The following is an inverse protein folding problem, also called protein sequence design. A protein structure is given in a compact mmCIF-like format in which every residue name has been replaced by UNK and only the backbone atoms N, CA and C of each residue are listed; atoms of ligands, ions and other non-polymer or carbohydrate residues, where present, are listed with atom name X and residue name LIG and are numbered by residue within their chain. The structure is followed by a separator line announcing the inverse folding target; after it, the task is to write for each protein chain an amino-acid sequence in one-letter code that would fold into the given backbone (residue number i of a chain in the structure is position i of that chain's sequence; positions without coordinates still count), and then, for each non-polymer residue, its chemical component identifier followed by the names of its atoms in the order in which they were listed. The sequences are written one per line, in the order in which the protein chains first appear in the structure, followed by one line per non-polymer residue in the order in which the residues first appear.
data_IF_549903625762
#
_entry.id   IF_549903625762
#
_cell.length_a   1.000
_cell.length_b   1.000
_cell.length_c   1.000
_cell.angle_alpha   90.00
_cell.angle_beta   90.00
_cell.angle_gamma   90.00
#
_symmetry.space_group_name_H-M   'P 1'
#
loop_
_entity.id
_entity.type
_entity.pdbx_description
1 polymer ?
#
# COMPACT_ATOMS: atom_id res chain seq x y z
N UNK A 1 -38.61 -5.83 -80.07
CA UNK A 1 -40.18 -5.02 -80.36
C UNK A 1 -40.59 -5.20 -78.87
N UNK A 2 -41.08 -3.53 -78.24
CA UNK A 2 -42.19 -3.80 -77.40
C UNK A 2 -41.47 -4.00 -75.58
N UNK A 3 -41.12 -2.87 -75.19
CA UNK A 3 -41.38 -2.33 -73.85
C UNK A 3 -42.21 -2.49 -72.78
N UNK A 4 -42.15 -1.69 -71.58
CA UNK A 4 -42.70 -1.46 -70.65
C UNK A 4 -42.60 -2.40 -69.75
N UNK A 5 -42.52 -1.82 -67.69
CA UNK A 5 -42.25 -0.92 -67.21
C UNK A 5 -41.88 -1.07 -65.92
N UNK A 6 -41.65 -0.32 -65.45
CA UNK A 6 -40.96 -0.04 -63.09
C UNK A 6 -42.16 0.00 -62.53
N UNK A 7 -41.90 -0.33 -61.74
CA UNK A 7 -42.49 -0.42 -60.62
C UNK A 7 -41.94 -0.62 -58.98
N UNK A 8 -41.36 0.03 -58.39
CA UNK A 8 -41.40 0.16 -56.43
C UNK A 8 -40.65 -0.74 -55.39
N UNK A 9 -40.02 -1.16 -55.27
CA UNK A 9 -39.29 -1.25 -53.51
C UNK A 9 -40.44 -1.57 -52.62
N UNK A 10 -40.09 -2.43 -51.03
CA UNK A 10 -39.11 -1.86 -50.67
C UNK A 10 -38.64 -3.08 -49.81
N UNK A 11 -37.02 -2.89 -49.13
CA UNK A 11 -36.43 -3.52 -48.03
C UNK A 11 -37.48 -4.25 -46.94
N UNK A 12 -36.82 -5.71 -46.48
CA UNK A 12 -37.80 -5.95 -45.04
C UNK A 12 -36.49 -5.82 -44.17
N UNK A 13 -36.33 -5.51 -43.17
CA UNK A 13 -35.29 -5.34 -42.08
C UNK A 13 -36.48 -6.19 -40.87
N UNK A 14 -35.38 -7.45 -40.16
CA UNK A 14 -36.23 -8.05 -39.64
C UNK A 14 -36.39 -7.23 -38.05
N UNK A 15 -37.50 -7.09 -37.23
CA UNK A 15 -37.45 -5.75 -36.05
C UNK A 15 -37.23 -7.45 -34.90
N UNK A 16 -36.69 -6.79 -33.88
CA UNK A 16 -36.86 -7.81 -32.78
C UNK A 16 -37.71 -6.63 -31.53
N UNK A 17 -38.83 -6.92 -31.13
CA UNK A 17 -39.58 -6.40 -30.16
C UNK A 17 -39.37 -5.80 -29.06
N UNK A 18 -38.89 -4.69 -28.21
CA UNK A 18 -39.34 -4.63 -26.96
C UNK A 18 -40.48 -4.17 -26.72
N UNK A 19 -40.80 -5.12 -25.40
CA UNK A 19 -41.60 -4.57 -23.99
C UNK A 19 -41.95 -6.09 -22.95
N UNK A 20 -41.20 -5.42 -21.75
CA UNK A 20 -41.81 -5.62 -20.43
C UNK A 20 -41.29 -4.95 -19.74
N UNK A 21 -41.32 -4.07 -18.91
CA UNK A 21 -41.59 -2.84 -17.84
C UNK A 21 -41.50 -3.06 -16.57
N UNK A 22 -40.38 -2.67 -15.83
CA UNK A 22 -41.19 -3.38 -14.10
C UNK A 22 -39.95 -3.62 -13.31
N UNK A 23 -39.26 -2.20 -12.44
CA UNK A 23 -38.81 -2.70 -11.40
C UNK A 23 -37.67 -3.32 -10.85
N UNK A 24 -36.08 -2.91 -10.79
CA UNK A 24 -35.07 -3.32 -9.94
C UNK A 24 -33.99 -2.31 -10.00
N UNK A 25 -34.80 -0.63 -9.70
CA UNK A 25 -34.01 0.37 -9.06
C UNK A 25 -34.17 0.34 -7.80
N UNK A 26 -33.07 -0.15 -7.19
CA UNK A 26 -32.90 0.18 -5.92
C UNK A 26 -31.69 -1.17 -5.38
N UNK A 27 -30.80 -0.99 -4.84
CA UNK A 27 -29.50 -2.06 -4.50
C UNK A 27 -28.57 -2.70 -5.56
N UNK A 28 -27.81 -1.72 -6.39
CA UNK A 28 -26.50 -1.49 -7.29
C UNK A 28 -26.30 -0.32 -6.87
N UNK A 29 -26.07 0.39 -6.28
CA UNK A 29 -25.65 1.36 -5.93
C UNK A 29 -24.68 2.21 -4.40
N UNK A 30 -24.84 0.49 -3.66
CA UNK A 30 -24.56 0.62 -2.64
C UNK A 30 -23.47 -0.53 -2.15
N UNK A 31 -22.83 -0.76 -3.24
CA UNK A 31 -21.11 -1.73 -2.64
C UNK A 31 -20.17 -1.04 -3.52
N UNK A 32 -19.88 0.27 -3.49
CA UNK A 32 -19.25 1.26 -4.00
C UNK A 32 -18.41 1.82 -2.70
N UNK A 33 -18.59 1.82 -1.73
CA UNK A 33 -18.32 2.67 -0.19
C UNK A 33 -17.90 1.32 1.10
N UNK A 34 -16.82 0.61 0.57
CA UNK A 34 -15.85 0.10 1.81
C UNK A 34 -14.70 0.02 1.54
N UNK A 35 -13.70 0.91 0.75
CA UNK A 35 -12.35 1.15 0.66
C UNK A 35 -12.20 2.35 0.71
N UNK A 36 -12.88 3.56 1.44
CA UNK A 36 -11.94 4.70 1.71
C UNK A 36 -11.00 4.12 2.50
N UNK A 37 -9.78 4.41 2.10
CA UNK A 37 -8.86 4.32 2.73
C UNK A 37 -9.17 5.44 4.09
N UNK A 38 -9.16 5.47 5.70
CA UNK A 38 -9.82 6.76 6.52
C UNK A 38 -8.36 7.49 5.75
N UNK A 39 -8.09 8.65 4.88
CA UNK A 39 -7.43 9.74 4.81
C UNK A 39 -7.85 10.47 6.42
N UNK A 40 -7.65 10.71 6.88
CA UNK A 40 -7.99 10.87 8.40
C UNK A 40 -7.97 12.72 8.26
N UNK A 41 -9.21 12.68 7.45
CA UNK A 41 -8.96 14.51 6.87
C UNK A 41 -9.12 15.19 8.16
N UNK A 42 -7.57 16.24 8.23
CA UNK A 42 -7.34 17.32 9.14
C UNK A 42 -8.37 18.36 9.00
N UNK A 43 -8.51 18.45 10.31
CA UNK A 43 -9.23 19.48 10.56
C UNK A 43 -9.19 20.84 10.85
N UNK A 44 -9.58 21.84 10.96
CA UNK A 44 -9.35 23.22 12.18
C UNK A 44 -10.03 24.37 12.13
N UNK A 45 -10.34 24.71 13.60
CA UNK A 45 -10.95 25.45 13.94
C UNK A 45 -10.63 27.04 13.88
N UNK A 46 -11.44 28.05 13.42
CA UNK A 46 -11.31 29.24 13.19
C UNK A 46 -11.99 29.94 13.64
N UNK A 47 -11.81 30.90 14.58
CA UNK A 47 -12.19 31.74 15.10
C UNK A 47 -12.07 33.55 14.77
N UNK A 48 -12.52 34.58 14.88
CA UNK A 48 -12.61 35.79 14.46
C UNK A 48 -13.65 36.74 15.60
N UNK A 49 -12.68 37.62 15.80
CA UNK A 49 -13.90 39.44 16.79
C UNK A 49 -14.87 39.65 15.92
N UNK A 50 -15.69 39.66 16.74
CA UNK A 50 -17.06 40.28 15.94
C UNK A 50 -17.04 41.54 16.21
N UNK A 51 -17.67 41.84 14.49
CA UNK A 51 -17.73 43.11 13.98
C UNK A 51 -18.89 43.75 14.70
N UNK A 52 -18.80 45.48 14.89
CA UNK A 52 -20.34 45.94 15.76
C UNK A 52 -20.96 46.55 15.14
N UNK A 53 -21.61 46.60 13.53
CA UNK A 53 -22.00 46.99 13.14
C UNK A 53 -24.00 46.62 13.07
N UNK A 54 -24.78 47.73 13.64
CA UNK A 54 -26.11 47.96 13.66
C UNK A 54 -26.88 46.80 13.08
N UNK A 55 -26.59 46.72 11.54
CA UNK A 55 -26.92 46.02 10.65
C UNK A 55 -26.18 44.01 10.06
N UNK A 56 -25.07 43.70 11.17
CA UNK A 56 -24.56 42.77 10.99
C UNK A 56 -25.80 41.37 11.17
N UNK A 57 -25.67 40.74 9.81
CA UNK A 57 -26.44 39.58 9.69
C UNK A 57 -25.94 38.47 10.19
N UNK A 58 -24.39 38.23 9.84
CA UNK A 58 -23.50 37.07 9.81
C UNK A 58 -22.01 37.25 9.36
N UNK A 59 -21.46 36.05 8.80
CA UNK A 59 -20.43 35.87 8.14
C UNK A 59 -20.20 35.04 7.29
N UNK A 60 -18.98 34.85 6.48
CA UNK A 60 -18.88 34.04 5.08
C UNK A 60 -17.68 33.99 5.36
N UNK A 61 -17.13 33.04 5.79
CA UNK A 61 -15.48 32.44 5.58
C UNK A 61 -14.77 31.83 3.99
N UNK A 62 -13.99 31.88 4.09
CA UNK A 62 -13.54 31.90 2.37
C UNK A 62 -11.94 31.31 2.68
N UNK A 63 -11.86 29.89 1.89
CA UNK A 63 -10.19 29.53 2.08
C UNK A 63 -9.60 29.14 1.01
N UNK A 64 -8.41 28.61 0.71
CA UNK A 64 -7.90 28.56 -0.58
C UNK A 64 -6.23 27.93 -0.51
N UNK A 65 -5.98 27.22 -1.27
CA UNK A 65 -4.32 26.95 -1.15
C UNK A 65 -3.06 28.40 -1.72
N UNK A 66 -3.96 29.61 -2.01
CA UNK A 66 -3.14 30.32 -2.35
C UNK A 66 -3.33 31.82 -1.48
N UNK A 67 -2.51 32.38 -1.48
CA UNK A 67 -2.88 33.59 -0.35
C UNK A 67 -3.58 34.53 -1.11
N UNK A 68 -4.57 35.62 -0.98
CA UNK A 68 -5.78 35.67 -1.33
C UNK A 68 -6.54 35.55 -2.69
N UNK A 69 -6.19 33.61 -2.69
CA UNK A 69 -7.12 33.01 -3.62
C UNK A 69 -8.15 32.46 -3.04
N UNK A 70 -9.30 32.24 -3.00
CA UNK A 70 -9.96 31.34 -2.27
C UNK A 70 -11.12 30.17 -3.25
N UNK A 71 -10.37 29.31 -2.72
CA UNK A 71 -11.68 28.19 -3.94
C UNK A 71 -12.48 27.85 -3.37
N UNK A 72 -12.79 28.01 -1.67
CA UNK A 72 -14.01 27.80 -1.12
C UNK A 72 -14.42 28.72 -1.02
N UNK A 73 -15.87 28.84 -0.02
CA UNK A 73 -16.60 29.79 0.73
C UNK A 73 -17.38 29.09 1.63
N UNK A 74 -17.97 29.11 2.77
CA UNK A 74 -18.94 29.03 3.95
C UNK A 74 -19.06 29.96 4.51
N UNK A 75 -20.68 29.99 4.51
CA UNK A 75 -22.03 30.57 5.17
C UNK A 75 -21.80 29.98 6.54
N UNK A 76 -21.00 30.77 7.59
CA UNK A 76 -21.25 30.67 9.31
C UNK A 76 -22.46 31.02 9.73
N UNK A 77 -23.18 31.95 9.41
CA UNK A 77 -24.35 33.00 10.00
C UNK A 77 -23.46 33.60 10.55
N UNK A 78 -24.58 33.95 11.92
CA UNK A 78 -24.24 35.06 13.11
C UNK A 78 -23.61 34.19 14.57
N UNK A 79 -22.17 33.64 13.61
CA UNK A 79 -21.49 32.48 14.40
C UNK A 79 -20.17 33.19 14.50
N UNK A 80 -18.84 33.36 15.26
CA UNK A 80 -17.20 33.80 14.96
C UNK A 80 -16.48 32.99 15.37
N UNK A 81 -17.01 31.46 14.97
CA UNK A 81 -15.83 30.70 14.86
C UNK A 81 -16.84 29.41 13.66
N UNK A 82 -15.81 28.81 13.21
CA UNK A 82 -16.52 27.25 12.44
C UNK A 82 -15.05 26.62 12.50
N UNK A 83 -15.52 25.39 12.11
CA UNK A 83 -14.44 23.98 12.09
C UNK A 83 -14.45 23.87 10.28
N UNK A 84 -13.05 23.70 9.90
CA UNK A 84 -13.19 23.33 8.75
C UNK A 84 -12.26 21.94 8.11
N UNK A 85 -13.17 21.19 8.21
CA UNK A 85 -12.38 19.48 7.73
C UNK A 85 -12.12 18.92 6.36
N UNK A 86 -11.42 18.16 6.40
CA UNK A 86 -11.28 17.75 4.97
C UNK A 86 -10.05 18.37 4.30
N UNK A 87 -9.10 19.21 5.21
CA UNK A 87 -7.90 19.47 5.19
C UNK A 87 -7.05 18.58 4.55
N UNK A 88 -6.03 18.81 3.18
CA UNK A 88 -4.81 18.07 3.05
C UNK A 88 -3.44 17.94 3.98
N UNK A 89 -3.05 17.07 4.73
CA UNK A 89 -2.00 17.40 5.60
C UNK A 89 -1.08 17.83 4.83
N UNK A 90 0.08 18.44 5.16
CA UNK A 90 1.37 19.18 4.77
C UNK A 90 0.75 20.38 3.66
N UNK A 91 -0.65 20.47 3.42
CA UNK A 91 -0.38 21.86 2.26
C UNK A 91 -1.67 23.20 3.78
N UNK A 92 -0.93 24.30 2.47
CA UNK A 92 -0.95 25.36 3.91
C UNK A 92 -2.20 25.80 3.14
N UNK A 93 -3.23 26.01 3.85
CA UNK A 93 -4.46 27.08 3.75
C UNK A 93 -4.51 28.30 4.31
N UNK A 94 -5.27 29.27 3.26
CA UNK A 94 -5.59 30.73 3.44
C UNK A 94 -6.77 30.94 4.02
N UNK A 95 -6.99 32.00 4.44
CA UNK A 95 -8.20 31.85 5.19
C UNK A 95 -8.50 33.21 5.39
N UNK A 96 -9.64 33.54 5.01
CA UNK A 96 -10.65 35.06 5.53
C UNK A 96 -12.12 34.99 5.38
N UNK A 97 -12.47 36.11 5.94
CA UNK A 97 -13.86 36.55 6.40
C UNK A 97 -14.11 37.82 6.19
N UNK A 98 -15.58 37.59 5.34
CA UNK A 98 -16.35 38.81 5.71
C UNK A 98 -17.33 39.06 6.54
N UNK A 99 -17.76 40.42 7.03
CA UNK A 99 -19.24 40.06 7.70
C UNK A 99 -20.62 40.69 6.49
N UNK A 100 -21.24 40.38 6.62
CA UNK A 100 -23.06 40.85 5.42
C UNK A 100 -23.90 41.17 6.46
N UNK A 101 -24.67 42.35 5.59
CA UNK A 101 -26.14 42.59 6.54
C UNK A 101 -27.32 41.76 6.02
N UNK A 102 -28.37 42.56 6.26
CA UNK A 102 -29.57 41.39 6.06
C UNK A 102 -29.68 41.46 4.61
N UNK A 103 -29.59 42.24 4.07
CA UNK A 103 -29.23 42.30 2.61
C UNK A 103 -27.97 41.30 1.86
N UNK A 104 -27.85 40.83 2.20
CA UNK A 104 -26.79 40.24 2.08
C UNK A 104 -25.47 40.56 1.54
N UNK A 105 -25.11 41.78 1.89
CA UNK A 105 -24.15 42.98 1.46
C UNK A 105 -23.00 42.81 2.03
N UNK A 106 -21.90 41.65 1.54
CA UNK A 106 -20.24 41.60 1.82
C UNK A 106 -19.45 42.91 2.13
N UNK A 107 -18.65 43.06 3.42
CA UNK A 107 -17.48 44.03 3.63
C UNK A 107 -16.79 43.14 2.69
N UNK A 108 -15.42 44.49 2.91
CA UNK A 108 -14.07 43.69 2.70
C UNK A 108 -13.73 42.49 3.30
N UNK A 109 -12.86 41.42 2.93
CA UNK A 109 -12.02 40.55 3.49
C UNK A 109 -11.35 41.03 4.74
N UNK A 110 -11.24 40.44 6.08
CA UNK A 110 -10.47 40.07 7.02
C UNK A 110 -9.45 40.44 6.80
N UNK A 111 -8.32 40.60 7.60
CA UNK A 111 -6.71 40.44 7.52
C UNK A 111 -6.82 38.58 7.43
N UNK A 112 -5.67 38.24 6.78
CA UNK A 112 -5.84 37.17 5.75
C UNK A 112 -5.27 36.18 7.50
N UNK A 113 -5.05 34.80 7.18
CA UNK A 113 -4.84 33.80 8.36
C UNK A 113 -4.03 33.05 7.05
N UNK A 114 -2.62 32.16 7.61
CA UNK A 114 -2.72 31.07 7.27
C UNK A 114 -2.85 29.88 8.40
N UNK A 115 -2.45 28.46 7.67
CA UNK A 115 -2.48 27.38 8.51
C UNK A 115 -1.86 25.94 7.94
N UNK A 116 -1.12 25.33 7.98
CA UNK A 116 -0.10 24.84 7.36
C UNK A 116 -0.71 23.45 8.29
N UNK A 117 -1.49 22.76 7.89
CA UNK A 117 -2.02 21.32 7.99
C UNK A 117 -0.29 20.44 8.51
N UNK A 118 -0.45 19.83 9.97
CA UNK A 118 0.55 18.97 10.62
C UNK A 118 0.55 17.64 9.91
N UNK A 119 1.59 17.26 8.85
CA UNK A 119 1.52 15.99 8.37
C UNK A 119 1.85 15.40 9.93
N UNK A 120 0.64 14.92 10.09
CA UNK A 120 1.01 13.50 11.07
C UNK A 120 1.70 12.29 10.20
N UNK A 121 2.66 11.45 10.88
CA UNK A 121 3.17 10.51 10.56
C UNK A 121 2.35 9.30 10.79
N UNK A 122 1.95 8.80 9.59
CA UNK A 122 1.34 6.96 9.58
C UNK A 122 2.19 6.94 10.96
N UNK A 123 1.51 6.24 11.81
CA UNK A 123 1.75 5.28 12.68
C UNK A 123 2.51 4.22 11.90
N UNK A 124 3.99 4.07 12.16
CA UNK A 124 5.18 3.02 11.55
C UNK A 124 4.93 2.21 12.53
N UNK A 125 3.96 0.51 11.66
CA UNK A 125 3.68 -0.72 12.13
C UNK A 125 5.43 -0.78 13.27
N UNK A 126 4.56 -1.20 14.02
CA UNK A 126 5.83 -1.92 15.37
C UNK A 126 6.53 -2.62 15.05
N UNK A 127 7.39 -2.82 14.12
CA UNK A 127 8.18 -4.03 13.98
C UNK A 127 8.17 -5.21 14.58
N UNK A 128 8.29 -6.48 13.83
CA UNK A 128 8.10 -7.53 14.20
C UNK A 128 9.25 -8.33 13.51
N UNK A 129 10.19 -8.93 14.46
CA UNK A 129 11.41 -9.24 14.76
C UNK A 129 10.87 -11.08 14.03
N UNK A 130 11.62 -11.48 13.05
CA UNK A 130 11.34 -13.11 12.76
C UNK A 130 12.33 -13.70 13.39
N UNK A 131 13.56 -13.14 13.02
CA UNK A 131 14.69 -14.06 13.19
C UNK A 131 15.69 -13.44 13.57
N UNK A 132 16.50 -12.94 14.33
CA UNK A 132 17.53 -12.42 15.12
C UNK A 132 18.71 -13.22 15.35
N UNK A 133 18.67 -14.32 15.13
CA UNK A 133 19.65 -14.94 15.44
C UNK A 133 20.11 -15.53 17.22
N UNK A 134 19.59 -14.42 18.30
CA UNK A 134 20.56 -14.17 19.77
C UNK A 134 19.96 -15.49 20.39
N UNK A 135 18.65 -16.12 20.25
CA UNK A 135 18.33 -17.05 20.96
C UNK A 135 19.28 -18.16 20.91
N UNK A 136 20.39 -18.21 19.95
CA UNK A 136 20.95 -19.29 19.85
C UNK A 136 20.34 -20.56 19.60
N UNK A 137 19.35 -20.27 19.02
CA UNK A 137 18.63 -21.51 18.26
C UNK A 137 18.37 -21.25 16.57
N UNK A 138 17.85 -22.60 15.89
CA UNK A 138 17.11 -22.74 14.60
C UNK A 138 16.10 -22.79 14.54
N UNK A 139 15.55 -22.49 15.67
CA UNK A 139 13.98 -22.58 15.98
C UNK A 139 12.98 -21.73 15.35
N UNK A 140 11.84 -22.05 14.62
CA UNK A 140 11.27 -21.67 13.11
C UNK A 140 11.62 -21.62 11.84
N UNK A 141 13.18 -22.35 12.15
CA UNK A 141 13.89 -22.96 10.54
C UNK A 141 12.98 -24.33 10.37
N UNK A 142 12.67 -24.69 9.05
CA UNK A 142 12.19 -25.79 8.36
C UNK A 142 12.84 -26.22 7.43
N UNK A 143 14.16 -27.28 7.25
CA UNK A 143 14.65 -27.95 5.40
C UNK A 143 13.27 -28.92 4.93
N UNK A 144 12.86 -28.11 4.28
CA UNK A 144 11.35 -28.27 3.40
C UNK A 144 11.68 -28.90 2.53
N UNK A 145 12.97 -28.85 1.58
CA UNK A 145 13.83 -29.98 1.04
C UNK A 145 15.14 -30.16 0.95
N UNK A 146 15.23 -31.23 1.82
CA UNK A 146 16.65 -31.95 1.95
C UNK A 146 17.42 -32.49 0.84
N UNK A 147 16.92 -32.77 -0.29
CA UNK A 147 17.55 -33.25 -1.14
C UNK A 147 18.32 -32.49 -2.18
N UNK A 148 19.84 -32.68 -2.76
CA UNK A 148 20.58 -33.63 -2.23
C UNK A 148 20.69 -33.61 -1.07
N UNK A 149 21.08 -34.91 -0.33
CA UNK A 149 21.73 -35.06 1.44
C UNK A 149 22.78 -33.83 1.59
N UNK A 150 22.76 -33.18 2.69
CA UNK A 150 23.50 -32.75 3.11
C UNK A 150 23.33 -30.68 3.50
N UNK A 151 22.14 -30.81 3.25
CA UNK A 151 21.19 -30.08 3.39
C UNK A 151 21.34 -29.51 5.32
N UNK A 152 22.24 -28.00 5.69
CA UNK A 152 21.92 -28.24 7.09
C UNK A 152 21.72 -26.24 7.71
N UNK A 153 21.23 -25.94 8.80
CA UNK A 153 20.87 -24.71 9.22
C UNK A 153 22.05 -24.99 10.62
N UNK A 154 22.07 -23.95 11.00
CA UNK A 154 23.38 -23.48 12.19
C UNK A 154 23.28 -22.19 12.54
N UNK A 155 22.91 -22.26 13.91
CA UNK A 155 23.50 -20.93 14.53
C UNK A 155 24.61 -20.26 15.16
N UNK A 156 25.23 -19.73 14.15
CA UNK A 156 26.80 -19.46 14.21
C UNK A 156 27.16 -17.81 15.01
N UNK A 157 27.93 -17.75 15.59
CA UNK A 157 29.00 -16.54 16.32
C UNK A 157 29.56 -15.58 14.70
N UNK A 158 28.97 -14.64 14.24
CA UNK A 158 29.96 -13.57 13.24
C UNK A 158 30.61 -12.73 14.03
N UNK A 159 32.18 -12.34 13.73
CA UNK A 159 32.50 -11.95 14.27
C UNK A 159 33.14 -10.53 12.92
N UNK A 160 32.49 -10.29 12.30
CA UNK A 160 32.10 -9.31 11.37
C UNK A 160 30.75 -8.43 11.75
N UNK A 161 29.98 -8.90 11.77
CA UNK A 161 28.58 -8.19 12.94
C UNK A 161 28.55 -8.24 13.95
N UNK A 162 29.68 -9.12 14.74
CA UNK A 162 29.57 -9.03 16.64
C UNK A 162 28.58 -9.44 17.08
N UNK A 163 27.81 -10.90 16.01
CA UNK A 163 26.48 -11.13 16.31
C UNK A 163 26.39 -12.08 16.35
N UNK A 164 25.41 -12.81 17.08
CA UNK A 164 25.11 -14.47 16.43
C UNK A 164 23.88 -14.25 14.66
N UNK A 165 24.67 -15.18 13.79
CA UNK A 165 23.71 -15.03 12.66
C UNK A 165 23.33 -16.58 12.40
N UNK A 166 21.84 -16.64 11.25
CA UNK A 166 21.69 -18.38 10.81
C UNK A 166 22.96 -18.44 9.94
N UNK A 167 23.14 -19.60 9.71
CA UNK A 167 24.12 -20.10 8.47
C UNK A 167 22.91 -21.06 7.63
N UNK A 168 22.88 -20.90 6.73
CA UNK A 168 22.16 -21.87 5.58
C UNK A 168 23.56 -23.03 4.59
N UNK A 169 23.26 -23.92 4.62
CA UNK A 169 24.10 -25.26 4.21
C UNK A 169 23.38 -25.52 2.88
N UNK A 170 23.78 -25.63 1.83
CA UNK A 170 22.77 -26.07 0.35
C UNK A 170 23.85 -26.86 -0.35
N UNK A 171 23.37 -27.62 -1.55
CA UNK A 171 23.72 -27.85 -2.43
C UNK A 171 23.34 -27.06 -3.83
N UNK A 172 24.17 -26.19 -3.46
CA UNK A 172 23.77 -24.75 -4.68
C UNK A 172 22.59 -24.42 -4.31
N UNK A 173 21.37 -24.12 -5.53
CA UNK A 173 20.29 -23.97 -5.01
C UNK A 173 18.96 -25.19 -4.59
N UNK A 174 19.71 -26.13 -4.73
CA UNK A 174 18.96 -27.55 -4.64
C UNK A 174 18.25 -27.27 -3.10
N UNK A 175 18.64 -27.24 -2.38
CA UNK A 175 17.93 -27.50 -1.02
C UNK A 175 17.22 -26.70 -0.36
N UNK A 176 16.05 -26.49 0.28
CA UNK A 176 14.93 -25.21 0.72
C UNK A 176 15.03 -25.02 1.96
N UNK A 177 14.94 -24.16 2.88
CA UNK A 177 14.59 -23.75 3.94
C UNK A 177 13.56 -22.32 3.67
N UNK A 178 12.99 -22.84 4.95
CA UNK A 178 11.93 -22.22 5.28
C UNK A 178 11.38 -21.50 6.72
N UNK A 179 11.55 -20.12 7.03
CA UNK A 179 10.89 -19.80 8.47
C UNK A 179 9.65 -19.42 8.60
N UNK A 180 9.07 -20.19 9.75
CA UNK A 180 8.10 -19.60 10.16
C UNK A 180 7.84 -19.30 11.95
N UNK A 181 6.56 -19.11 12.30
CA UNK A 181 6.51 -19.07 13.49
C UNK A 181 6.73 -20.58 14.34
N UNK A 182 7.51 -20.99 14.13
CA UNK A 182 7.94 -22.50 14.40
C UNK A 182 7.39 -23.74 14.06
N UNK A 183 8.09 -24.75 14.66
CA UNK A 183 7.93 -25.75 14.45
C UNK A 183 6.72 -26.88 15.70
N UNK A 184 5.90 -27.12 15.89
CA UNK A 184 5.33 -27.88 16.64
C UNK A 184 5.62 -29.69 16.13
N UNK A 185 6.37 -30.23 16.65
CA UNK A 185 6.51 -31.57 16.13
C UNK A 185 6.90 -31.92 14.55
N UNK A 186 7.38 -30.67 14.14
CA UNK A 186 8.01 -30.92 12.79
C UNK A 186 6.59 -30.43 11.27
N UNK A 187 5.84 -29.44 11.94
CA UNK A 187 5.17 -29.06 11.28
C UNK A 187 5.04 -27.52 11.00
N UNK A 188 5.38 -27.00 9.73
CA UNK A 188 5.23 -25.56 9.50
C UNK A 188 4.14 -24.51 9.84
N UNK A 189 4.32 -23.83 10.90
CA UNK A 189 3.24 -22.59 11.25
C UNK A 189 3.59 -21.25 10.44
N UNK A 190 2.43 -20.92 9.96
CA UNK A 190 2.64 -19.55 8.83
C UNK A 190 2.61 -18.33 9.77
N UNK A 191 3.47 -17.47 9.41
CA UNK A 191 3.64 -16.00 9.99
C UNK A 191 2.48 -15.19 10.61
N UNK A 192 1.76 -15.04 9.47
CA UNK A 192 -0.17 -14.66 8.69
C UNK A 192 -0.28 -13.45 9.76
N UNK A 193 1.12 -12.89 9.29
CA UNK A 193 1.02 -10.77 9.32
C UNK A 193 0.07 -10.13 8.01
N UNK A 194 -0.94 -9.51 8.77
CA UNK A 194 -1.80 -8.96 8.03
C UNK A 194 -1.92 -7.41 7.95
N UNK A 195 -0.22 -7.18 8.17
CA UNK A 195 -0.58 -5.58 8.68
C UNK A 195 1.00 -4.58 8.40
N UNK A 196 1.60 -5.20 8.08
CA UNK A 196 3.02 -4.97 7.67
C UNK A 196 3.57 -5.45 6.43
N UNK A 197 4.02 -4.90 4.96
CA UNK A 197 4.25 -5.52 3.99
C UNK A 197 5.64 -4.64 3.23
N UNK A 198 6.08 -4.18 4.47
CA UNK A 198 7.96 -3.78 4.02
C UNK A 198 8.49 -4.94 4.75
N UNK A 199 9.28 -5.87 3.91
CA UNK A 199 10.36 -6.50 4.31
C UNK A 199 11.58 -5.60 4.62
N UNK A 200 12.67 -6.61 5.45
CA UNK A 200 13.67 -6.50 5.76
C UNK A 200 14.86 -7.38 6.22
N UNK A 201 15.69 -7.81 5.43
CA UNK A 201 16.47 -9.07 6.17
C UNK A 201 18.30 -8.40 6.03
N UNK A 202 19.61 -8.93 6.56
CA UNK A 202 20.56 -8.97 6.14
C UNK A 202 20.73 -10.19 5.50
N UNK A 203 21.98 -10.31 4.83
CA UNK A 203 22.29 -11.51 4.15
C UNK A 203 23.98 -11.44 3.83
N UNK A 204 24.87 -12.56 3.96
CA UNK A 204 25.92 -12.61 3.23
C UNK A 204 26.14 -13.94 2.35
N UNK A 205 26.30 -13.77 1.30
CA UNK A 205 26.31 -14.78 0.22
C UNK A 205 27.56 -14.52 -1.12
N UNK A 206 28.23 -15.78 -1.67
CA UNK A 206 29.35 -15.96 -2.52
C UNK A 206 28.64 -16.59 -3.52
N UNK A 207 27.37 -17.27 -3.63
CA UNK A 207 27.03 -17.89 -4.71
C UNK A 207 25.99 -17.52 -4.82
N UNK A 208 25.04 -17.91 -6.11
CA UNK A 208 23.63 -17.57 -6.16
C UNK A 208 22.65 -18.08 -5.68
N UNK A 209 21.49 -17.51 -4.74
CA UNK A 209 20.83 -17.59 -3.97
C UNK A 209 19.46 -17.01 -4.95
N UNK A 210 18.15 -18.18 -3.99
CA UNK A 210 16.93 -17.69 -3.88
C UNK A 210 16.42 -17.26 -3.11
N UNK A 211 16.03 -15.92 -2.82
CA UNK A 211 14.86 -15.52 -1.40
C UNK A 211 13.37 -15.45 -1.56
N UNK A 212 12.45 -16.04 -0.78
CA UNK A 212 10.96 -16.26 -1.71
C UNK A 212 10.67 -15.31 -0.25
N UNK A 213 9.57 -14.88 -0.63
CA UNK A 213 8.32 -14.29 0.43
C UNK A 213 6.93 -14.84 -0.19
N UNK A 214 6.26 -15.95 0.71
CA UNK A 214 5.18 -16.18 1.00
C UNK A 214 4.09 -15.44 0.81
N UNK A 215 3.35 -14.62 0.19
CA UNK A 215 2.11 -13.68 0.68
C UNK A 215 0.91 -14.30 -0.05
N UNK A 216 -0.16 -14.29 0.79
CA UNK A 216 -1.56 -14.51 0.30
C UNK A 216 -2.07 -13.33 -0.63
N UNK A 217 -3.09 -13.34 -0.95
CA UNK A 217 -3.25 -12.43 -2.27
C UNK A 217 -5.10 -12.83 -2.80
N UNK A 218 -5.96 -12.16 -2.30
CA UNK A 218 -7.42 -12.36 -3.42
C UNK A 218 -7.75 -13.89 -4.38
N UNK A 219 -6.11 -13.85 -4.70
CA UNK A 219 -5.92 -14.35 -6.45
C UNK A 219 -5.07 -16.08 -5.42
N UNK A 220 -5.08 -16.29 -4.74
CA UNK A 220 -4.63 -17.12 -4.01
C UNK A 220 -2.55 -16.69 -3.28
N UNK A 221 -1.95 -17.84 -3.24
CA UNK A 221 -0.48 -17.48 -2.82
C UNK A 221 0.33 -16.98 -3.71
N UNK A 222 0.67 -16.23 -3.48
CA UNK A 222 1.99 -15.43 -4.62
C UNK A 222 3.46 -15.93 -3.69
N UNK A 223 4.52 -16.17 -4.18
CA UNK A 223 5.54 -15.91 -4.02
C UNK A 223 7.03 -14.67 -5.02
N UNK A 224 6.79 -13.99 -3.70
CA UNK A 224 7.84 -12.75 -4.56
C UNK A 224 9.15 -13.11 -3.75
N UNK A 225 10.23 -13.22 -5.35
CA UNK A 225 11.18 -14.13 -5.23
C UNK A 225 12.25 -13.05 -5.66
N UNK A 226 13.27 -13.11 -5.10
CA UNK A 226 14.98 -12.60 -5.22
C UNK A 226 15.82 -13.33 -5.51
N UNK A 227 17.11 -12.65 -6.50
CA UNK A 227 17.98 -13.52 -6.91
C UNK A 227 19.02 -12.07 -7.12
N UNK A 228 20.34 -12.74 -7.13
CA UNK A 228 21.25 -11.72 -7.42
C UNK A 228 21.32 -10.98 -9.00
N UNK A 229 20.39 -11.67 -9.48
CA UNK A 229 20.10 -10.73 -11.10
C UNK A 229 20.20 -9.00 -11.06
N UNK A 230 20.98 -8.61 -11.95
CA UNK A 230 20.48 -6.94 -11.84
C UNK A 230 19.16 -6.97 -12.77
N UNK A 231 18.72 -7.88 -13.46
CA UNK A 231 17.22 -7.46 -13.62
C UNK A 231 16.12 -7.70 -13.23
N UNK A 232 14.88 -7.24 -13.04
CA UNK A 232 13.60 -8.12 -12.67
C UNK A 232 13.03 -8.35 -14.21
N UNK A 233 12.30 -9.71 -14.09
CA UNK A 233 11.44 -10.69 -14.95
C UNK A 233 10.29 -10.27 -14.28
N UNK A 234 9.96 -10.06 -13.41
CA UNK A 234 8.77 -10.11 -13.11
C UNK A 234 7.77 -11.46 -13.30
N UNK A 235 6.21 -11.66 -13.40
CA UNK A 235 5.84 -12.51 -13.57
C UNK A 235 4.38 -12.64 -13.31
N UNK A 236 3.21 -13.32 -14.11
CA UNK A 236 2.14 -13.36 -13.77
C UNK A 236 1.51 -14.67 -12.72
N UNK A 237 0.29 -14.93 -12.05
CA UNK A 237 0.25 -16.36 -11.23
C UNK A 237 0.85 -15.87 -9.83
N UNK A 238 1.14 -17.19 -9.65
CA UNK A 238 1.94 -17.42 -8.32
C UNK A 238 3.02 -16.68 -7.62
N UNK A 239 3.92 -16.17 -8.95
CA UNK A 239 5.44 -15.60 -8.69
C UNK A 239 5.40 -14.66 -9.38
N UNK A 240 6.46 -13.64 -8.94
CA UNK A 240 6.95 -11.99 -9.29
C UNK A 240 8.13 -12.39 -9.16
N UNK A 241 9.08 -12.14 -10.10
CA UNK A 241 10.68 -11.80 -9.96
C UNK A 241 11.28 -10.46 -9.66
N UNK A 242 12.32 -10.43 -8.92
CA UNK A 242 13.36 -8.92 -8.57
C UNK A 242 14.55 -9.55 -9.08
N UNK A 243 15.12 -8.92 -9.35
CA UNK A 243 16.76 -8.84 -9.20
C UNK A 243 17.34 -7.80 -7.97
N UNK A 244 17.88 -8.38 -7.23
CA UNK A 244 18.34 -7.41 -6.36
C UNK A 244 19.90 -6.88 -6.36
N UNK A 245 20.40 -7.52 -7.59
CA UNK A 245 22.00 -7.06 -8.62
C UNK A 245 23.10 -8.17 -8.11
N UNK A 246 23.51 -8.03 -8.47
CA UNK A 246 25.37 -9.10 -8.97
C UNK A 246 26.09 -8.70 -7.41
N UNK A 247 26.05 -7.58 -7.04
CA UNK A 247 26.58 -7.52 -6.05
C UNK A 247 25.95 -8.20 -4.52
N UNK A 248 24.97 -8.80 -5.02
CA UNK A 248 25.08 -9.13 -3.93
C UNK A 248 25.16 -10.71 -3.25
N UNK A 249 26.05 -11.32 -4.24
CA UNK A 249 26.74 -12.32 -4.12
C UNK A 249 28.21 -11.89 -4.10
N UNK A 250 28.74 -10.92 -3.55
CA UNK A 250 30.26 -10.40 -3.57
C UNK A 250 30.87 -11.24 -1.58
N UNK A 251 30.32 -11.96 -0.80
CA UNK A 251 30.60 -12.43 0.05
C UNK A 251 31.00 -11.41 1.44
N UNK A 252 30.20 -10.40 1.03
CA UNK A 252 30.24 -8.92 2.12
C UNK A 252 28.52 -9.11 2.56
N UNK A 253 28.31 -8.47 3.45
CA UNK A 253 26.98 -8.35 4.49
C UNK A 253 26.39 -7.13 3.74
N UNK A 254 25.18 -7.66 3.07
CA UNK A 254 24.08 -6.94 2.36
C UNK A 254 22.96 -6.94 3.06
N UNK A 255 22.34 -5.30 3.25
CA UNK A 255 21.07 -5.21 3.77
C UNK A 255 19.60 -5.08 2.90
N UNK A 256 18.86 -5.24 2.70
CA UNK A 256 18.01 -5.87 1.62
C UNK A 256 16.71 -5.61 2.48
N UNK A 257 16.05 -4.44 1.70
CA UNK A 257 14.62 -3.79 2.28
C UNK A 257 13.79 -3.97 0.93
N UNK A 258 12.59 -4.34 0.47
CA UNK A 258 11.93 -4.41 -0.10
C UNK A 258 10.07 -4.49 0.50
N UNK A 259 9.27 -3.05 -0.37
CA UNK A 259 8.28 -2.93 -0.51
C UNK A 259 7.51 -3.97 -1.09
N UNK A 260 6.84 -4.88 -0.60
CA UNK A 260 6.14 -6.29 -1.08
C UNK A 260 4.99 -5.91 -1.81
N UNK A 261 4.24 -4.98 -1.65
CA UNK A 261 3.02 -4.24 -2.06
C UNK A 261 3.14 -3.49 -3.13
N UNK A 262 4.55 -3.22 -3.24
CA UNK A 262 5.16 -2.36 -4.79
C UNK A 262 5.44 -3.13 -5.49
N UNK A 263 6.39 -4.30 -4.94
CA UNK A 263 6.68 -5.70 -5.69
C UNK A 263 5.85 -6.05 -6.24
N UNK A 264 4.60 -6.45 -5.49
CA UNK A 264 3.17 -7.29 -6.34
C UNK A 264 2.89 -6.35 -7.42
N UNK A 265 2.45 -5.05 -7.23
CA UNK A 265 1.71 -4.20 -8.18
C UNK A 265 2.09 -4.16 -9.27
N UNK A 266 3.73 -4.01 -8.70
CA UNK A 266 4.40 -3.64 -10.19
C UNK A 266 4.56 -5.12 -11.85
N UNK A 267 3.98 -5.73 -10.95
CA UNK A 267 3.97 -7.24 -12.03
C UNK A 267 2.37 -7.59 -11.98
N UNK A 268 1.49 -7.11 -10.96
CA UNK A 268 0.57 -7.20 -10.81
C UNK A 268 -0.47 -6.42 -10.37
N UNK A 269 -1.05 -5.49 -10.97
CA UNK A 269 -1.79 -4.12 -10.41
C UNK A 269 -2.64 -3.99 -9.79
N UNK A 270 -3.58 -5.09 -9.96
CA UNK A 270 -4.75 -5.88 -9.48
C UNK A 270 -5.13 -6.40 -8.35
N UNK A 271 -3.63 -7.08 -7.73
CA UNK A 271 -3.46 -7.24 -6.81
C UNK A 271 -2.98 -6.32 -5.28
N UNK A 272 -3.35 -7.07 -4.16
CA UNK A 272 -3.01 -6.73 -2.99
C UNK A 272 -2.27 -7.76 -2.32
N UNK A 273 -1.82 -7.86 -1.12
CA UNK A 273 -1.02 -8.55 0.22
C UNK A 273 -2.84 -8.19 0.91
N UNK A 274 -2.54 -9.94 1.62
CA UNK A 274 -3.69 -9.75 2.97
C UNK A 274 -3.06 -10.35 3.45
N UNK A 275 -2.08 -11.13 3.62
CA UNK A 275 -0.74 -11.70 4.43
C UNK A 275 0.57 -11.82 3.81
N UNK A 276 1.43 -11.58 4.92
CA UNK A 276 2.57 -12.18 4.27
C UNK A 276 3.09 -13.07 5.41
N UNK A 277 3.30 -14.68 4.75
CA UNK A 277 2.96 -15.79 5.88
C UNK A 277 4.29 -16.61 6.06
N UNK A 278 5.59 -16.48 5.28
CA UNK A 278 6.74 -16.86 5.81
C UNK A 278 8.09 -16.13 4.44
N UNK A 279 9.27 -16.24 4.85
CA UNK A 279 10.40 -16.47 4.53
C UNK A 279 11.05 -17.95 4.22
N UNK A 280 11.59 -17.42 3.22
CA UNK A 280 12.23 -18.96 2.06
C UNK A 280 14.08 -18.97 1.49
N UNK A 281 14.37 -19.36 1.64
CA UNK A 281 15.95 -19.44 1.43
C UNK A 281 16.45 -20.74 0.57
N UNK A 282 17.29 -20.74 -0.47
CA UNK A 282 17.54 -21.33 -1.54
C UNK A 282 19.01 -20.86 -1.77
N UNK A 283 20.16 -21.90 -1.50
CA UNK A 283 21.79 -21.02 -1.30
C UNK A 283 22.01 -21.61 -0.01
N UNK A 284 23.90 -20.89 -0.41
CA UNK A 284 24.79 -21.15 0.79
C UNK A 284 24.98 -20.02 1.38
N UNK A 285 25.03 -19.49 2.55
CA UNK A 285 25.55 -18.01 2.84
C UNK A 285 24.93 -18.33 4.62
N UNK A 286 25.27 -16.58 5.07
CA UNK A 286 24.35 -16.33 6.25
C UNK A 286 23.57 -15.17 6.11
N UNK A 287 22.30 -15.86 7.25
CA UNK A 287 20.83 -14.49 6.83
C UNK A 287 21.14 -14.45 8.90
N UNK A 288 20.28 -12.74 8.41
CA UNK A 288 19.88 -12.53 9.89
C UNK A 288 18.90 -11.04 9.82
N UNK A 289 18.25 -10.82 11.02
CA UNK A 289 17.54 -9.64 11.23
C UNK A 289 16.36 -9.59 10.24
N UNK A 290 15.57 -10.81 10.29
CA UNK A 290 14.90 -10.97 9.21
C UNK A 290 13.37 -10.09 9.79
N UNK A 291 13.00 -9.45 9.29
CA UNK A 291 11.68 -8.60 9.90
C UNK A 291 11.07 -7.97 8.69
N UNK A 292 9.37 -7.95 9.69
CA UNK A 292 8.39 -7.41 8.86
C UNK A 292 8.60 -5.55 9.48
N UNK A 293 8.10 -4.83 8.61
CA UNK A 293 7.74 -3.33 9.27
C UNK A 293 6.52 -2.57 8.38
#
# INVERSE_FOLDING_TARGET
MSNRALSSRPFSYIRWDLKRLGIFTFLLALALLACNPSAQAAQVSIGWEASNGPDLAGYKLYYGTASRSYDYSLDVGNSNSCTISGLEEGKTYYFACTAYDSDHKETGFSKETSYTVPVVPAAIPAESIYEDAEDGTTNGWVIYDASPDGAALGNVFDAECDSRVIEVKSSGTDNGFRLGNGSDGGCYSKWNNTDQFTIEWRMQFSDFFYVFVDVQTPSGRVYLYYTPEDRNKLGTGSTVHYGLGSRTTDGTWQKVVRDLEADLKAAQPKQSILSVNGFLIRGTGKIDDIKLR
#
